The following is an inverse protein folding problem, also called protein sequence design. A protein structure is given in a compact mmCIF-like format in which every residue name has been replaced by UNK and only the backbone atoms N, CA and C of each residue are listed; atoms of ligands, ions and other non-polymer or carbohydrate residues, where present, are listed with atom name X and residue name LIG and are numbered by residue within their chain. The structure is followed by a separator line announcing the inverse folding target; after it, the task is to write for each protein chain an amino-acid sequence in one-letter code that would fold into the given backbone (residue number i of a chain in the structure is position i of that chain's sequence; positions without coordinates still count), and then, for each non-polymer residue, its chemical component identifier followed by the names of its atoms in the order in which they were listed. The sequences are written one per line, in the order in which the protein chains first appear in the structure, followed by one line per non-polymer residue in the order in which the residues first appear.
data_IF_512204663821
#
_entry.id   IF_512204663821
#
_cell.length_a   1.000
_cell.length_b   1.000
_cell.length_c   1.000
_cell.angle_alpha   90.00
_cell.angle_beta   90.00
_cell.angle_gamma   90.00
#
_symmetry.space_group_name_H-M   'P 1'
#
loop_
_entity.id
_entity.type
_entity.pdbx_description
1 polymer ?
#
# COMPACT_ATOMS: atom_id res chain seq x y z
N UNK A 1 -10.70 27.33 -7.58
CA UNK A 1 -10.57 25.57 -7.23
C UNK A 1 -9.87 25.35 -6.10
N UNK A 2 -8.53 26.06 -5.77
CA UNK A 2 -7.67 25.97 -4.27
C UNK A 2 -8.10 26.66 -3.33
N UNK A 3 -9.00 27.74 -3.14
CA UNK A 3 -9.33 28.59 -2.13
C UNK A 3 -10.93 28.09 -1.95
N UNK A 4 -11.64 26.82 -1.99
CA UNK A 4 -12.73 26.55 -1.58
C UNK A 4 -11.98 24.85 -0.98
N UNK A 5 -11.37 24.48 -1.34
CA UNK A 5 -10.96 23.62 -0.74
C UNK A 5 -9.65 23.81 0.62
N UNK A 6 -9.05 25.02 0.61
CA UNK A 6 -8.46 25.90 2.11
C UNK A 6 -9.70 25.93 2.82
N UNK A 7 -10.41 26.66 2.46
CA UNK A 7 -12.32 27.00 3.25
C UNK A 7 -12.59 25.63 3.75
N UNK A 8 -12.65 24.35 3.09
CA UNK A 8 -13.26 23.54 3.97
C UNK A 8 -12.20 22.53 5.08
N UNK A 9 -11.30 22.73 4.11
CA UNK A 9 -9.69 22.63 5.64
C UNK A 9 -10.00 23.26 7.11
N UNK A 10 -9.94 24.54 6.89
CA UNK A 10 -10.18 25.15 8.16
C UNK A 10 -12.02 24.92 8.83
N UNK A 11 -13.17 25.01 8.51
CA UNK A 11 -13.84 24.51 8.58
C UNK A 11 -14.12 22.96 9.28
N UNK A 12 -13.13 22.26 8.80
CA UNK A 12 -12.79 20.77 9.06
C UNK A 12 -11.95 20.43 10.57
N UNK A 13 -10.95 21.90 10.20
CA UNK A 13 -9.99 21.79 11.56
C UNK A 13 -10.68 22.33 13.01
N UNK A 14 -11.86 23.68 12.72
CA UNK A 14 -12.87 24.00 13.15
C UNK A 14 -13.73 23.03 13.82
N UNK A 15 -14.38 22.37 13.14
CA UNK A 15 -14.89 20.93 13.79
C UNK A 15 -14.48 20.00 14.66
N UNK A 16 -12.99 19.59 14.27
CA UNK A 16 -12.22 18.82 14.80
C UNK A 16 -12.29 19.80 16.51
N UNK A 17 -11.21 20.91 16.60
CA UNK A 17 -11.57 21.46 18.13
C UNK A 17 -12.87 21.34 18.56
N UNK A 18 -13.81 21.67 18.02
CA UNK A 18 -15.31 21.77 18.65
C UNK A 18 -15.55 20.16 19.56
N UNK A 19 -15.59 18.90 18.41
CA UNK A 19 -15.55 17.89 18.72
C UNK A 19 -14.51 17.35 20.16
N UNK A 20 -13.36 17.97 20.20
CA UNK A 20 -12.38 18.09 21.51
C UNK A 20 -13.00 17.99 22.55
N UNK A 21 -12.84 19.10 22.10
CA UNK A 21 -14.15 20.72 23.43
C UNK A 21 -15.31 19.90 24.00
N UNK A 22 -15.93 19.89 23.08
CA UNK A 22 -17.76 19.63 23.74
C UNK A 22 -17.95 17.88 23.86
N UNK A 23 -17.29 16.76 23.23
CA UNK A 23 -16.95 15.46 22.91
C UNK A 23 -18.62 14.80 22.71
N UNK A 24 -19.42 15.62 21.78
CA UNK A 24 -20.59 14.74 21.42
C UNK A 24 -20.69 14.50 20.61
N UNK A 25 -21.56 13.21 20.33
CA UNK A 25 -21.72 12.11 19.09
C UNK A 25 -21.68 13.29 17.86
N UNK A 26 -22.69 13.83 17.83
CA UNK A 26 -23.20 15.08 16.86
C UNK A 26 -21.91 15.59 16.41
N UNK A 27 -21.21 16.36 17.01
CA UNK A 27 -19.74 17.09 16.63
C UNK A 27 -19.06 16.01 15.55
N UNK A 28 -18.66 14.92 16.33
CA UNK A 28 -17.59 13.99 15.73
C UNK A 28 -18.15 13.19 14.69
N UNK A 29 -19.48 12.91 14.38
CA UNK A 29 -20.09 12.86 13.06
C UNK A 29 -19.56 13.85 12.27
N UNK A 30 -19.90 15.18 12.71
CA UNK A 30 -19.31 16.39 11.50
C UNK A 30 -18.20 16.54 10.79
N UNK A 31 -17.22 16.04 11.96
CA UNK A 31 -15.78 16.09 11.44
C UNK A 31 -15.55 14.73 10.52
N UNK A 32 -15.88 13.72 11.08
CA UNK A 32 -15.60 12.49 10.35
C UNK A 32 -15.78 12.95 8.69
N UNK A 33 -17.20 13.50 8.43
CA UNK A 33 -17.45 13.76 7.26
C UNK A 33 -16.79 14.94 6.27
N UNK A 34 -16.82 15.73 7.17
CA UNK A 34 -15.68 17.01 7.11
C UNK A 34 -14.25 16.22 6.39
N UNK A 35 -13.69 15.71 7.28
CA UNK A 35 -12.59 14.97 7.26
C UNK A 35 -12.70 14.03 5.62
N UNK A 36 -13.79 13.24 5.13
CA UNK A 36 -13.38 12.25 4.70
C UNK A 36 -13.56 13.46 3.24
N UNK A 37 -14.73 14.30 2.93
CA UNK A 37 -14.71 15.08 2.05
C UNK A 37 -13.45 16.02 1.86
N UNK A 38 -12.48 16.57 2.20
CA UNK A 38 -11.80 17.08 2.07
C UNK A 38 -10.66 16.37 1.69
N UNK A 39 -10.74 14.81 1.81
CA UNK A 39 -9.34 13.97 1.61
C UNK A 39 -9.67 13.57 0.38
N UNK A 40 -11.12 13.24 -0.01
CA UNK A 40 -11.62 13.48 -1.21
C UNK A 40 -11.23 14.26 -2.19
N UNK A 41 -11.54 15.31 -1.94
CA UNK A 41 -11.34 16.51 -2.99
C UNK A 41 -9.67 16.80 -2.75
N UNK A 42 -9.12 16.59 -1.90
CA UNK A 42 -7.34 16.69 -2.25
C UNK A 42 -6.87 15.38 -3.18
N UNK A 43 -7.28 14.25 -3.00
CA UNK A 43 -7.21 13.44 -3.81
C UNK A 43 -7.49 13.39 -5.55
N UNK A 44 -8.82 13.97 -5.40
CA UNK A 44 -9.16 14.53 -6.78
C UNK A 44 -8.33 15.23 -7.28
N UNK A 45 -8.19 16.67 -6.52
CA UNK A 45 -7.22 17.62 -6.99
C UNK A 45 -5.98 17.13 -7.74
N UNK A 46 -5.87 16.14 -6.78
CA UNK A 46 -4.31 15.54 -7.35
C UNK A 46 -4.28 14.81 -8.46
N UNK A 47 -5.68 14.23 -8.87
CA UNK A 47 -5.58 13.46 -10.18
C UNK A 47 -5.89 14.28 -11.26
N UNK A 48 -6.66 15.07 -10.96
CA UNK A 48 -7.16 16.04 -12.13
C UNK A 48 -5.68 16.77 -12.28
N UNK A 49 -4.98 17.12 -11.40
CA UNK A 49 -3.38 17.57 -11.98
C UNK A 49 -2.43 16.58 -12.85
N UNK A 50 -2.85 15.54 -12.65
CA UNK A 50 -2.14 14.54 -13.41
C UNK A 50 -2.44 13.89 -14.55
N UNK A 51 -3.70 14.27 -14.67
CA UNK A 51 -4.74 13.90 -16.08
C UNK A 51 -4.37 14.93 -16.90
N UNK A 52 -4.33 16.55 -16.48
CA UNK A 52 -4.11 17.73 -17.29
C UNK A 52 -2.70 17.38 -17.60
N UNK A 53 -1.67 17.22 -16.88
CA UNK A 53 -0.16 16.81 -17.64
C UNK A 53 -0.45 15.46 -18.56
N UNK A 54 -0.84 14.39 -18.50
CA UNK A 54 -0.74 13.71 -19.50
C UNK A 54 -1.61 13.92 -20.88
N UNK A 55 -2.80 14.88 -20.56
CA UNK A 55 -3.12 15.04 -21.54
C UNK A 55 -2.81 16.29 -22.26
N UNK A 56 -1.83 17.05 -21.80
CA UNK A 56 -1.10 18.06 -21.98
C UNK A 56 0.29 17.47 -23.10
N UNK A 57 0.53 16.32 -22.04
CA UNK A 57 2.18 15.81 -23.16
C UNK A 57 1.87 15.60 -24.51
N UNK A 58 0.37 14.93 -24.78
CA UNK A 58 -0.03 14.65 -25.99
C UNK A 58 0.88 13.29 -26.56
N UNK A 59 1.52 12.35 -25.52
CA UNK A 59 2.04 11.15 -26.14
C UNK A 59 3.67 11.04 -25.80
N UNK A 60 4.20 12.39 -25.31
CA UNK A 60 5.69 12.65 -25.04
C UNK A 60 5.99 12.18 -23.51
N UNK A 61 6.34 10.51 -23.73
CA UNK A 61 6.06 9.18 -22.61
C UNK A 61 7.59 10.05 -21.75
N UNK A 62 8.67 10.97 -22.50
CA UNK A 62 9.50 11.08 -21.76
C UNK A 62 9.37 12.46 -20.67
N UNK A 63 7.91 13.46 -21.28
CA UNK A 63 7.76 14.32 -19.98
C UNK A 63 6.80 13.64 -19.03
N UNK A 64 6.07 12.41 -19.22
CA UNK A 64 5.48 11.77 -18.60
C UNK A 64 6.40 11.25 -17.30
N UNK A 65 7.29 10.63 -17.96
CA UNK A 65 8.83 9.66 -17.15
C UNK A 65 9.53 10.64 -16.12
N UNK A 66 9.15 11.71 -16.60
CA UNK A 66 10.23 12.98 -15.73
C UNK A 66 9.20 13.48 -14.51
N UNK A 67 7.94 13.08 -14.70
CA UNK A 67 7.00 13.72 -13.83
C UNK A 67 6.86 11.81 -12.64
N UNK A 68 7.00 10.90 -12.77
CA UNK A 68 7.05 9.85 -12.25
C UNK A 68 8.12 10.05 -11.20
N UNK A 69 9.42 10.31 -11.84
CA UNK A 69 10.74 10.25 -11.27
C UNK A 69 10.55 11.15 -10.30
N UNK A 70 9.87 12.57 -10.45
CA UNK A 70 9.76 13.35 -9.22
C UNK A 70 8.62 12.83 -7.89
N UNK A 71 7.97 11.55 -8.11
CA UNK A 71 7.02 11.30 -7.39
C UNK A 71 7.76 10.08 -6.45
N UNK A 72 8.67 9.10 -7.10
CA UNK A 72 9.17 8.64 -6.57
C UNK A 72 10.58 8.60 -5.81
N UNK A 73 10.90 9.42 -4.65
CA UNK A 73 12.26 9.38 -4.30
C UNK A 73 13.31 8.19 -5.23
N UNK A 74 14.74 9.06 -5.32
CA UNK A 74 15.55 7.98 -6.21
C UNK A 74 15.66 7.10 -5.07
N UNK A 75 15.38 5.89 -5.26
CA UNK A 75 15.89 4.61 -5.06
C UNK A 75 17.49 4.99 -5.08
N UNK A 76 17.72 4.86 -3.60
CA UNK A 76 19.54 4.89 -3.92
C UNK A 76 19.78 3.62 -3.87
N UNK A 77 19.61 3.08 -5.01
CA UNK A 77 19.71 1.72 -5.66
C UNK A 77 21.15 2.36 -6.90
N UNK A 78 22.99 2.05 -6.68
CA UNK A 78 23.96 2.41 -7.58
C UNK A 78 23.01 2.22 -8.84
N UNK A 79 22.90 3.04 -9.96
CA UNK A 79 22.62 2.60 -11.38
C UNK A 79 24.13 2.24 -12.01
N UNK A 80 24.46 1.06 -11.63
CA UNK A 80 25.79 0.59 -11.74
C UNK A 80 25.34 -1.12 -12.33
N UNK A 81 24.52 -1.19 -12.35
CA UNK A 81 23.94 -2.65 -12.74
C UNK A 81 23.70 -2.23 -14.24
N UNK A 82 24.70 -2.57 -14.71
CA UNK A 82 25.06 -3.46 -16.58
C UNK A 82 24.17 -2.26 -17.56
N UNK A 83 24.57 -1.29 -18.15
CA UNK A 83 24.61 -1.50 -19.43
C UNK A 83 25.65 -2.23 -19.97
N UNK A 84 25.69 -3.82 -19.87
CA UNK A 84 26.60 -4.26 -21.12
C UNK A 84 25.53 -5.68 -21.15
N UNK A 85 25.59 -6.03 -22.62
CA UNK A 85 24.68 -6.77 -22.94
C UNK A 85 26.16 -7.93 -22.58
N UNK A 86 25.47 -9.18 -22.49
CA UNK A 86 26.20 -10.58 -22.20
C UNK A 86 26.99 -10.99 -20.99
N UNK A 87 26.67 -11.52 -20.67
CA UNK A 87 27.42 -12.69 -19.18
C UNK A 87 27.38 -12.01 -18.08
N UNK A 88 26.06 -12.48 -17.38
CA UNK A 88 26.22 -13.59 -15.83
C UNK A 88 24.43 -13.42 -15.38
N UNK A 89 23.85 -14.78 -15.60
CA UNK A 89 22.60 -14.99 -14.93
C UNK A 89 23.12 -15.67 -13.85
N UNK A 90 23.31 -14.74 -13.11
CA UNK A 90 23.56 -14.99 -11.64
C UNK A 90 22.01 -15.46 -11.24
N UNK A 91 21.68 -16.89 -10.89
CA UNK A 91 19.84 -17.51 -10.45
C UNK A 91 19.56 -16.10 -9.98
N UNK A 92 18.31 -15.21 -9.66
CA UNK A 92 17.40 -14.91 -9.05
C UNK A 92 17.48 -15.34 -7.34
N UNK A 93 18.14 -14.57 -6.90
CA UNK A 93 18.07 -14.89 -4.93
C UNK A 93 16.56 -15.66 -4.99
N UNK A 94 17.54 -17.23 -4.23
CA UNK A 94 16.41 -18.24 -3.73
C UNK A 94 15.82 -17.82 -2.27
N UNK A 95 14.60 -17.31 -2.97
CA UNK A 95 13.35 -17.02 -1.53
C UNK A 95 13.08 -17.97 -0.81
N UNK A 96 14.42 -18.80 0.52
CA UNK A 96 13.75 -19.26 1.11
C UNK A 96 12.99 -19.32 2.42
N UNK A 97 11.61 -19.70 1.89
CA UNK A 97 10.22 -19.69 3.33
C UNK A 97 10.51 -21.09 3.96
N UNK A 98 11.10 -20.34 5.04
CA UNK A 98 10.68 -21.56 6.58
C UNK A 98 9.34 -21.96 6.46
N UNK A 99 9.05 -23.02 6.89
CA UNK A 99 7.52 -23.23 7.78
C UNK A 99 7.35 -22.28 9.03
N UNK A 100 8.31 -22.17 9.73
CA UNK A 100 8.04 -21.11 10.98
C UNK A 100 7.33 -19.95 10.64
N UNK A 101 8.77 -19.53 9.75
CA UNK A 101 7.90 -18.01 8.93
C UNK A 101 6.20 -17.82 8.53
N UNK A 102 6.02 -18.60 7.68
CA UNK A 102 5.21 -19.18 7.29
C UNK A 102 3.94 -19.37 8.20
N UNK A 103 4.00 -19.84 9.37
CA UNK A 103 3.18 -20.06 10.79
C UNK A 103 2.96 -18.92 11.46
N UNK A 104 4.52 -18.22 11.50
CA UNK A 104 4.02 -16.51 12.52
C UNK A 104 3.79 -15.66 11.68
N UNK A 105 3.22 -15.55 10.33
CA UNK A 105 2.77 -14.70 9.39
C UNK A 105 1.00 -15.24 9.79
N UNK A 106 1.12 -16.23 9.39
CA UNK A 106 -0.63 -17.00 9.33
C UNK A 106 -0.94 -16.64 10.93
N UNK A 107 -0.72 -16.83 12.12
CA UNK A 107 -0.95 -15.93 13.87
C UNK A 107 -1.10 -14.31 13.26
N UNK A 108 -0.86 -13.64 12.79
CA UNK A 108 -0.38 -12.66 12.48
C UNK A 108 -1.81 -11.64 11.81
N UNK A 109 -2.42 -12.81 11.03
CA UNK A 109 -3.42 -12.68 10.40
C UNK A 109 -4.69 -12.15 11.43
N UNK A 110 -5.61 -10.64 10.98
CA UNK A 110 -6.65 -10.44 11.35
C UNK A 110 -7.77 -11.20 11.12
N UNK A 111 -8.47 -11.87 12.00
CA UNK A 111 -9.70 -12.66 11.64
C UNK A 111 -10.97 -12.37 11.10
N UNK A 112 -11.23 -10.99 11.56
CA UNK A 112 -12.65 -10.23 10.93
C UNK A 112 -12.09 -9.44 9.66
N UNK A 113 -11.01 -9.64 8.71
CA UNK A 113 -10.60 -8.92 7.75
C UNK A 113 -11.24 -9.79 6.35
N UNK A 114 -11.43 -8.97 5.53
CA UNK A 114 -12.09 -9.85 4.37
C UNK A 114 -11.36 -11.20 3.63
N UNK A 115 -11.65 -12.16 3.33
CA UNK A 115 -11.08 -12.53 2.14
C UNK A 115 -10.83 -12.00 1.17
N UNK A 116 -9.66 -12.63 0.50
CA UNK A 116 -9.18 -12.38 -1.19
C UNK A 116 -9.95 -13.24 -2.01
N UNK A 117 -9.40 -13.14 -3.46
CA UNK A 117 -10.41 -13.55 -4.36
C UNK A 117 -10.63 -14.95 -4.36
N UNK A 118 -9.81 -15.47 -3.36
CA UNK A 118 -9.77 -17.22 -3.02
C UNK A 118 -11.05 -17.69 -2.33
N UNK A 119 -11.57 -16.53 -1.45
CA UNK A 119 -12.63 -16.75 -1.00
C UNK A 119 -12.27 -16.80 0.67
N UNK A 120 -10.83 -17.40 1.13
CA UNK A 120 -10.49 -18.07 2.10
C UNK A 120 -10.61 -16.98 3.33
N UNK A 121 -10.69 -17.22 4.30
CA UNK A 121 -11.27 -16.41 5.45
C UNK A 121 -10.29 -16.34 6.32
N UNK A 122 -9.63 -15.08 6.78
CA UNK A 122 -8.21 -15.01 7.63
C UNK A 122 -8.07 -16.05 8.70
N UNK A 123 -9.53 -15.93 9.29
CA UNK A 123 -9.81 -16.72 10.58
C UNK A 123 -9.81 -18.26 10.32
N UNK A 124 -9.73 -18.78 8.95
CA UNK A 124 -9.64 -20.03 8.85
C UNK A 124 -7.89 -20.51 8.66
N UNK A 125 -7.49 -19.42 7.55
CA UNK A 125 -6.01 -19.80 7.65
C UNK A 125 -5.44 -19.66 9.11
N UNK A 126 -5.86 -18.68 10.21
CA UNK A 126 -4.96 -18.73 11.18
C UNK A 126 -4.94 -20.09 12.46
N UNK A 127 -6.73 -20.49 11.84
CA UNK A 127 -6.96 -22.24 12.62
C UNK A 127 -6.13 -22.88 12.30
N UNK A 128 -5.65 -23.22 10.96
CA UNK A 128 -5.10 -24.12 10.28
C UNK A 128 -3.70 -24.17 10.67
N UNK A 129 -3.04 -22.70 10.82
CA UNK A 129 -1.13 -22.37 10.79
C UNK A 129 -0.84 -23.45 11.80
N UNK A 130 -1.52 -24.46 12.69
CA UNK A 130 -0.97 -25.43 13.37
C UNK A 130 -0.89 -26.61 12.67
N UNK A 131 -1.00 -26.46 11.42
CA UNK A 131 -1.16 -28.16 10.58
C UNK A 131 -0.14 -28.25 9.61
N UNK A 132 0.82 -27.15 9.50
CA UNK A 132 1.80 -26.73 8.56
C UNK A 132 2.60 -27.94 8.48
N UNK A 133 2.33 -28.97 7.87
CA UNK A 133 3.25 -29.97 7.78
C UNK A 133 4.95 -29.55 7.25
N UNK A 134 5.71 -30.11 8.53
CA UNK A 134 7.37 -30.06 8.17
C UNK A 134 7.31 -31.19 7.06
N UNK A 135 8.45 -30.59 6.28
CA UNK A 135 9.26 -31.14 5.12
C UNK A 135 9.48 -32.66 5.63
N UNK A 136 9.02 -33.54 4.85
CA UNK A 136 9.55 -34.92 5.42
C UNK A 136 11.28 -35.26 5.25
N UNK A 137 11.52 -35.47 6.15
CA UNK A 137 13.18 -35.95 6.26
C UNK A 137 13.30 -37.01 5.55
N UNK A 138 13.74 -36.94 3.97
CA UNK A 138 14.19 -37.84 3.78
C UNK A 138 15.29 -38.73 4.81
N UNK A 139 14.18 -40.76 4.90
CA UNK A 139 15.53 -41.15 5.71
C UNK A 139 16.90 -41.57 4.77
N UNK A 140 17.65 -41.21 4.47
CA UNK A 140 18.70 -41.72 3.60
C UNK A 140 19.73 -43.15 4.49
N UNK A 141 18.65 -44.28 2.94
CA UNK A 141 19.44 -46.03 3.64
C UNK A 141 20.67 -45.53 3.38
N UNK A 142 21.44 -45.89 4.12
CA UNK A 142 22.93 -46.62 3.97
C UNK A 142 22.48 -47.60 3.44
N UNK A 143 23.08 -48.12 2.55
CA UNK A 143 23.59 -49.07 1.71
C UNK A 143 24.81 -49.22 1.12
#
# INVERSE_FOLDING_TARGET
MNSDLLKMMKERDLSLKRALKFKQTNDKRTFIMLRNKVTKDIRNAKANFFISIISEARGNTKLIWKQIQKLCPPLNIPITASINDDLDHAPPPSLSISADQVRSELRRLHPSKAAGPDGISPKVLKERSHKIRLPSKSRNSHH
#
